data_IF_890717699978
#
_entry.id   IF_890717699978
#
_cell.length_a   1.000
_cell.length_b   1.000
_cell.length_c   1.000
_cell.angle_alpha   90.00
_cell.angle_beta   90.00
_cell.angle_gamma   90.00
#
_symmetry.space_group_name_H-M   'P 1'
#
loop_
_entity.id
_entity.type
_entity.pdbx_description
1 polymer ?
#
# COMPACT_ATOMS: atom_id res chain seq x y z
N UNK A 1 7.96 6.23 3.10
CA UNK A 1 7.88 7.47 3.28
C UNK A 1 6.63 8.18 2.74
N UNK A 2 5.92 8.94 2.55
CA UNK A 2 4.27 9.04 2.30
C UNK A 2 4.37 9.83 1.40
N UNK A 3 3.82 9.76 0.58
CA UNK A 3 3.30 10.89 -0.55
C UNK A 3 2.10 11.19 -0.80
N UNK A 4 1.37 12.37 -1.37
CA UNK A 4 0.16 12.42 -1.52
C UNK A 4 -0.11 13.04 -2.83
N UNK A 5 -0.63 12.24 -3.70
CA UNK A 5 -1.07 13.29 -5.19
C UNK A 5 -2.51 12.92 -5.72
N UNK A 6 -2.75 14.51 -6.27
CA UNK A 6 -3.98 14.32 -6.92
C UNK A 6 -3.74 13.52 -8.02
N UNK A 7 -4.91 12.57 -8.23
CA UNK A 7 -4.71 11.67 -9.68
C UNK A 7 -6.27 12.16 -10.31
N UNK A 8 -6.08 11.34 -11.70
CA UNK A 8 -7.47 11.41 -12.84
C UNK A 8 -8.75 11.19 -11.37
N UNK A 9 -8.42 9.66 -11.16
CA UNK A 9 -9.14 8.75 -10.50
C UNK A 9 -9.47 9.71 -9.05
N UNK A 10 -9.03 10.38 -8.64
CA UNK A 10 -8.95 10.74 -7.17
C UNK A 10 -7.81 10.88 -6.27
N UNK A 11 -7.52 11.21 -5.02
CA UNK A 11 -6.52 11.31 -4.15
C UNK A 11 -5.66 9.68 -3.81
N UNK A 12 -4.34 10.09 -4.81
CA UNK A 12 -3.38 9.04 -4.48
C UNK A 12 -2.73 8.94 -3.60
N UNK A 13 -2.42 8.24 -2.52
CA UNK A 13 -1.28 8.35 -1.28
C UNK A 13 -0.62 7.03 -1.15
N UNK A 14 0.64 7.19 -1.53
CA UNK A 14 1.49 6.54 -1.64
C UNK A 14 2.81 6.23 -0.63
N UNK A 15 2.51 5.15 -0.37
CA UNK A 15 3.55 4.78 1.39
C UNK A 15 4.50 3.79 0.48
N UNK A 16 6.18 4.43 0.82
CA UNK A 16 7.38 3.53 0.14
C UNK A 16 8.03 3.58 0.85
N UNK A 17 9.26 2.59 1.38
CA UNK A 17 10.32 1.83 1.66
C UNK A 17 11.20 2.90 1.39
N UNK A 18 12.39 3.56 1.82
CA UNK A 18 13.32 4.07 1.49
C UNK A 18 14.55 3.52 2.62
N UNK A 19 15.54 4.23 2.64
CA UNK A 19 16.41 4.20 3.65
C UNK A 19 16.15 4.06 5.03
N UNK A 20 14.94 4.73 5.43
CA UNK A 20 15.06 5.19 6.96
C UNK A 20 13.77 4.93 7.22
N UNK A 21 12.81 4.37 6.33
CA UNK A 21 11.48 4.11 6.25
C UNK A 21 11.26 2.17 5.66
N UNK A 22 11.08 1.26 6.51
CA UNK A 22 10.80 -0.01 6.54
C UNK A 22 9.17 -0.29 6.49
N UNK A 23 8.33 -0.58 5.76
CA UNK A 23 6.86 -0.73 6.01
C UNK A 23 6.56 -2.30 6.49
N UNK A 24 7.59 -3.10 6.33
CA UNK A 24 7.20 -4.88 6.80
C UNK A 24 8.43 -4.94 6.46
N UNK A 25 8.41 -6.22 7.43
CA UNK A 25 9.73 -7.05 7.91
C UNK A 25 10.19 -7.80 6.44
N UNK A 26 11.33 -7.71 6.60
CA UNK A 26 11.82 -8.71 4.78
C UNK A 26 11.12 -9.62 4.92
N UNK A 27 10.67 -10.14 3.61
CA UNK A 27 10.08 -10.98 2.75
C UNK A 27 8.30 -11.53 3.89
N UNK A 28 8.03 -10.25 4.05
CA UNK A 28 6.96 -10.36 5.38
C UNK A 28 5.75 -9.78 4.59
N UNK A 29 4.41 -9.86 5.58
CA UNK A 29 3.66 -9.17 5.57
C UNK A 29 3.37 -8.26 7.19
N UNK A 30 4.17 -8.94 7.92
CA UNK A 30 4.10 -8.45 9.25
C UNK A 30 4.33 -6.80 9.83
N UNK A 31 3.64 -5.68 9.59
CA UNK A 31 4.34 -4.21 9.60
C UNK A 31 5.39 -3.89 11.11
N UNK A 32 5.91 -3.00 10.26
CA UNK A 32 6.76 -2.28 11.41
C UNK A 32 5.70 -1.57 12.08
N UNK A 33 6.78 -1.09 12.95
CA UNK A 33 5.84 0.43 14.15
C UNK A 33 5.93 2.00 13.35
N UNK A 34 6.89 1.93 12.42
CA UNK A 34 6.49 2.89 11.32
C UNK A 34 5.17 3.34 10.72
N UNK A 35 5.17 1.72 9.97
CA UNK A 35 4.25 1.89 8.97
C UNK A 35 2.54 2.10 10.12
N UNK A 36 2.16 1.24 10.92
CA UNK A 36 1.37 1.52 12.48
C UNK A 36 0.80 2.69 12.62
N UNK A 37 1.90 3.91 12.88
CA UNK A 37 2.06 4.94 12.98
C UNK A 37 1.26 6.20 11.80
N UNK A 38 2.11 5.40 10.66
CA UNK A 38 1.78 5.99 9.72
C UNK A 38 -0.05 6.04 9.16
N UNK A 39 -0.15 5.12 9.54
CA UNK A 39 -1.62 4.70 8.59
C UNK A 39 -3.11 5.05 9.97
N UNK A 40 -2.22 4.55 11.20
CA UNK A 40 -2.52 5.62 12.57
C UNK A 40 -3.39 7.03 12.11
N UNK A 41 -2.51 7.32 11.64
CA UNK A 41 -2.28 8.91 11.23
C UNK A 41 -3.34 9.48 9.51
N UNK A 42 -3.23 8.50 8.52
CA UNK A 42 -3.53 8.38 7.96
C UNK A 42 -5.50 7.96 7.50
N UNK A 43 -6.07 6.76 8.77
CA UNK A 43 -7.22 6.56 9.04
C UNK A 43 -8.09 7.66 8.87
N UNK A 44 -8.12 8.58 10.22
CA UNK A 44 -8.56 10.20 10.43
C UNK A 44 -8.63 11.10 9.74
N UNK A 45 -7.83 10.42 8.49
CA UNK A 45 -8.01 11.85 7.36
C UNK A 45 -8.83 11.22 6.38
N UNK A 46 -9.12 10.01 6.00
CA UNK A 46 -9.73 9.29 4.92
C UNK A 46 -11.35 9.03 5.31
N UNK A 47 -11.54 9.27 6.83
CA UNK A 47 -13.11 9.29 7.49
C UNK A 47 -13.28 10.53 6.98
N UNK A 48 -12.78 11.44 6.83
CA UNK A 48 -13.29 13.10 6.63
C UNK A 48 -13.54 12.69 5.02
N UNK A 49 -12.83 11.98 4.25
CA UNK A 49 -12.85 12.50 2.66
C UNK A 49 -14.50 11.20 2.20
N UNK A 50 -14.94 11.50 0.97
CA UNK A 50 -16.01 10.64 0.56
C UNK A 50 -15.26 9.71 -0.41
N UNK A 51 -16.00 8.91 -0.99
CA UNK A 51 -15.24 7.73 -2.00
C UNK A 51 -15.11 6.36 -1.60
N UNK A 52 -14.84 5.42 -2.23
CA UNK A 52 -14.50 4.36 -2.19
C UNK A 52 -12.75 4.23 -2.48
N UNK A 53 -12.39 3.42 -1.31
CA UNK A 53 -11.24 3.14 -1.14
C UNK A 53 -10.44 1.85 -2.39
N UNK A 54 -9.41 1.89 -2.98
CA UNK A 54 -8.66 0.50 -3.36
C UNK A 54 -7.59 0.78 -3.09
N UNK A 55 -6.63 -0.25 -2.63
CA UNK A 55 -5.23 -0.86 -1.67
C UNK A 55 -4.69 -1.51 -2.85
N UNK A 56 -3.79 -0.97 -2.74
CA UNK A 56 -2.62 -1.67 -3.76
C UNK A 56 -1.69 -2.11 -3.07
N UNK A 57 -0.96 -3.51 -3.43
CA UNK A 57 0.54 -3.59 -2.27
C UNK A 57 1.48 -3.72 -4.04
N UNK A 58 2.54 -3.74 -3.78
CA UNK A 58 3.40 -3.85 -4.91
C UNK A 58 5.00 -3.98 -3.91
N UNK A 59 5.72 -4.96 -4.93
CA UNK A 59 7.12 -5.31 -4.39
C UNK A 59 8.37 -4.64 -5.41
N UNK A 60 9.39 -5.15 -5.39
CA UNK A 60 10.80 -4.99 -6.62
C UNK A 60 11.01 -6.13 -6.74
N UNK A 61 11.54 -6.10 -7.64
CA UNK A 61 11.96 -7.61 -9.07
C UNK A 61 12.83 -8.29 -7.86
N UNK A 62 13.25 -8.25 -6.74
CA UNK A 62 14.06 -9.01 -6.16
C UNK A 62 13.64 -10.70 -5.81
N UNK A 63 13.89 -11.50 -6.49
CA UNK A 63 12.78 -12.87 -6.27
C UNK A 63 13.19 -13.58 -4.98
N UNK A 64 11.41 -13.63 -4.42
CA UNK A 64 11.13 -13.99 -3.04
C UNK A 64 11.10 -15.86 -3.05
N UNK A 65 12.39 -16.10 -2.32
CA UNK A 65 12.50 -17.69 -2.41
C UNK A 65 11.29 -18.54 -0.89
N UNK A 66 10.39 -17.77 -0.83
CA UNK A 66 9.74 -18.80 0.35
C UNK A 66 9.08 -19.72 -0.82
N UNK A 67 9.05 -20.94 -0.33
CA UNK A 67 7.96 -22.20 -0.75
C UNK A 67 6.58 -21.73 -0.89
N UNK A 68 6.15 -21.10 -0.15
CA UNK A 68 4.65 -20.77 0.30
C UNK A 68 4.07 -19.09 -0.42
N UNK A 69 4.98 -18.53 -0.46
CA UNK A 69 5.46 -16.75 -1.44
C UNK A 69 5.86 -16.47 -2.25
N UNK A 70 5.64 -15.57 -3.00
CA UNK A 70 6.26 -15.53 -4.02
C UNK A 70 6.12 -13.77 -4.27
N UNK A 71 6.36 -13.31 -5.24
CA UNK A 71 5.35 -11.41 -5.06
C UNK A 71 4.11 -11.35 -5.52
N UNK A 72 3.69 -11.95 -5.46
CA UNK A 72 2.19 -12.24 -6.06
C UNK A 72 1.49 -12.37 -4.77
N UNK A 73 1.71 -13.38 -3.84
CA UNK A 73 0.98 -13.18 -2.87
C UNK A 73 1.74 -12.28 -1.46
N UNK A 74 2.85 -12.00 -2.06
CA UNK A 74 3.49 -11.32 -0.62
C UNK A 74 2.94 -9.58 -1.15
N UNK A 75 3.20 -9.27 -2.50
CA UNK A 75 1.96 -8.22 -2.71
C UNK A 75 0.35 -7.94 -2.08
N UNK A 76 -0.23 -8.72 -2.29
CA UNK A 76 -1.12 -9.28 -2.01
C UNK A 76 -1.63 -9.24 -0.53
N UNK A 77 -0.50 -9.87 0.54
CA UNK A 77 -0.88 -10.28 1.87
C UNK A 77 -0.67 -8.79 2.34
N UNK A 78 0.50 -7.97 1.87
CA UNK A 78 0.77 -6.37 1.84
C UNK A 78 -0.76 -5.47 1.93
N UNK A 79 -1.18 -5.67 0.82
CA UNK A 79 -2.11 -4.86 0.46
C UNK A 79 -3.27 -4.97 1.65
N UNK A 80 -3.46 -6.56 1.82
CA UNK A 80 -4.60 -7.11 2.83
C UNK A 80 -3.91 -6.54 4.12
N UNK A 81 -3.03 -6.42 4.33
CA UNK A 81 -2.45 -6.02 5.93
C UNK A 81 -2.75 -3.97 6.08
N UNK A 82 -2.39 -3.70 5.30
CA UNK A 82 -2.85 -2.41 5.02
C UNK A 82 -4.06 -2.48 5.11
N UNK A 83 -5.51 -2.82 3.98
CA UNK A 83 -7.17 -2.88 4.50
C UNK A 83 -6.89 -3.14 6.22
N UNK A 84 -6.77 -4.14 6.74
CA UNK A 84 -6.90 -4.64 8.00
C UNK A 84 -6.79 -2.90 9.08
N UNK A 85 -5.61 -3.05 8.95
CA UNK A 85 -4.97 -1.58 9.67
C UNK A 85 -5.60 -0.20 9.77
N UNK A 86 -6.24 -0.10 8.20
CA UNK A 86 -7.08 0.90 7.97
C UNK A 86 -8.27 0.98 8.59
N UNK A 87 -9.13 -0.52 8.49
CA UNK A 87 -10.27 -0.51 9.25
C UNK A 87 -10.00 -0.42 11.10
N UNK A 88 -8.92 -0.77 11.27
CA UNK A 88 -8.46 -0.27 12.93
C UNK A 88 -8.47 0.74 13.28
N UNK A 89 -7.94 1.83 12.36
CA UNK A 89 -7.83 3.44 12.20
C UNK A 89 -9.14 4.25 12.13
N UNK A 90 -10.03 3.10 12.09
CA UNK A 90 -11.58 4.05 12.06
C UNK A 90 -12.47 4.32 10.56
N UNK A 91 -11.30 3.40 9.56
CA UNK A 91 -12.09 3.63 8.02
C UNK A 91 -12.93 2.05 7.83
N UNK A 92 -14.31 2.57 7.37
CA UNK A 92 -15.45 1.71 7.08
C UNK A 92 -14.88 0.81 6.26
N UNK A 93 -14.82 -0.56 6.35
CA UNK A 93 -14.65 -1.89 5.96
C UNK A 93 -15.46 -1.65 4.95
N UNK A 94 -16.74 -1.04 4.34
CA UNK A 94 -17.71 -1.11 3.17
C UNK A 94 -16.59 -0.35 1.90
N UNK A 95 -16.30 0.74 2.86
CA UNK A 95 -15.96 1.33 1.65
C UNK A 95 -14.14 0.85 0.79
N UNK A 96 -13.42 -0.14 1.22
CA UNK A 96 -12.56 -0.88 0.49
C UNK A 96 -13.38 -1.23 -0.79
N UNK A 97 -13.24 -1.03 -1.24
CA UNK A 97 -13.76 -1.71 -3.17
C UNK A 97 -12.35 -2.47 -3.46
N UNK A 98 -11.43 -2.80 -3.40
CA UNK A 98 -10.62 -3.36 -4.05
C UNK A 98 -9.37 -3.48 -3.28
N UNK A 99 -8.67 -5.13 -2.95
CA UNK A 99 -7.57 -5.23 -2.34
C UNK A 99 -6.80 -6.11 -2.81
N UNK A 100 -5.82 -4.90 -3.83
CA UNK A 100 -4.87 -5.96 -5.02
C UNK A 100 -3.22 -5.83 -4.84
N UNK A 101 -3.30 -6.85 -5.67
CA UNK A 101 -1.75 -7.22 -5.51
C UNK A 101 -0.77 -7.19 -6.85
N UNK A 102 0.16 -6.63 -7.37
CA UNK A 102 1.09 -6.42 -8.16
C UNK A 102 1.91 -7.37 -8.59
N UNK A 103 2.78 -7.46 -7.77
CA UNK A 103 4.09 -8.46 -7.71
C UNK A 103 5.09 -7.11 -7.79
N UNK A 104 5.96 -7.36 -8.60
CA UNK A 104 6.96 -6.39 -9.40
C UNK A 104 6.84 -5.86 -10.57
N UNK A 105 5.09 -5.80 -11.51
CA UNK A 105 5.02 -5.50 -12.71
C UNK A 105 4.48 -3.96 -12.54
N UNK A 106 4.55 -3.31 -11.72
CA UNK A 106 4.18 -1.95 -11.77
C UNK A 106 5.35 -1.20 -11.26
N UNK A 107 6.24 -1.16 -11.41
CA UNK A 107 7.29 -0.32 -10.46
C UNK A 107 6.91 0.92 -10.54
N UNK A 108 7.68 1.67 -9.64
CA UNK A 108 7.69 3.25 -9.46
C UNK A 108 8.52 3.64 -10.28
N UNK A 109 10.29 2.96 -10.41
CA UNK A 109 11.13 3.13 -10.81
C UNK A 109 11.84 2.33 -12.01
N UNK A 110 11.48 2.12 -13.25
CA UNK A 110 10.80 1.61 -14.14
C UNK A 110 12.84 1.52 -14.92
N UNK A 111 13.51 1.88 -14.24
CA UNK A 111 15.15 1.58 -14.82
C UNK A 111 15.95 0.95 -13.37
N UNK A 112 14.95 1.19 -12.54
CA UNK A 112 15.42 0.29 -11.54
C UNK A 112 15.04 -0.21 -10.26
N UNK A 113 14.57 -1.47 -11.07
CA UNK A 113 13.15 -2.45 -10.73
C UNK A 113 13.94 -3.15 -9.74
N UNK A 114 14.72 -3.27 -8.50
CA UNK A 114 15.53 -3.66 -7.58
C UNK A 114 15.09 -2.27 -6.51
N UNK A 115 14.88 -0.94 -6.91
CA UNK A 115 14.47 -0.04 -5.97
C UNK A 115 14.17 -0.38 -4.64
N UNK A 116 14.26 0.07 -3.87
CA UNK A 116 13.32 0.09 -2.49
C UNK A 116 11.83 1.02 -2.91
N UNK A 117 12.31 2.09 -3.66
CA UNK A 117 11.28 2.93 -4.03
C UNK A 117 9.60 2.33 -4.53
N UNK A 118 10.18 0.66 -4.81
CA UNK A 118 9.16 0.06 -5.97
C UNK A 118 8.35 -1.20 -5.12
N UNK A 119 8.69 -0.55 -3.62
CA UNK A 119 8.23 -1.52 -2.61
C UNK A 119 7.52 -0.92 -2.14
N UNK A 120 5.99 -0.84 -2.20
CA UNK A 120 5.02 0.49 -1.72
C UNK A 120 3.59 -0.29 -1.71
N UNK A 121 3.00 0.76 -0.98
CA UNK A 121 1.04 0.00 -0.82
C UNK A 121 0.66 1.76 -1.25
N UNK A 122 0.02 1.27 -2.07
CA UNK A 122 -1.06 2.31 -2.71
C UNK A 122 -2.46 2.55 -2.61
N UNK A 123 -2.54 4.04 -1.75
CA UNK A 123 -4.20 3.76 -1.27
C UNK A 123 -5.11 4.77 -1.98
N UNK A 124 -5.57 4.63 -2.59
CA UNK A 124 -6.41 5.10 -3.96
C UNK A 124 -8.11 5.83 -3.49
N UNK A 125 -8.39 6.99 -3.62
CA UNK A 125 -9.53 7.57 -2.96
C UNK A 125 -10.07 7.64 -4.30
N UNK A 126 -10.94 6.68 -4.79
CA UNK A 126 -11.84 7.36 -5.97
C UNK A 126 -13.49 8.03 -5.50
N UNK A 127 -12.91 9.65 -5.59
CA UNK A 127 -13.70 10.62 -5.70
C UNK A 127 -14.99 10.30 -6.78
N UNK A 128 -16.02 10.40 -6.20
CA UNK A 128 -17.58 10.48 -7.13
C UNK A 128 -17.45 11.68 -7.95
N UNK A 129 -17.54 11.41 -9.31
CA UNK A 129 -17.73 12.37 -9.98
C UNK A 129 -19.37 12.89 -9.99
N UNK A 130 -19.83 14.09 -9.71
CA UNK A 130 -21.28 14.30 -10.45
C UNK A 130 -21.49 13.99 -11.49
#
# INVERSE_FOLDING_TARGET
MAEVRQVEEGLLISLTDDASFGMFAVGSAEPRPELIRVIDKIGPLLTKRQGMIIVRGHTDNRPYKSENYDNWRLSTARAQMAYYMLVRSGVDAQRIEHVEGYADRRPKLTNDPAAAQNRRIEILVREKRP
#
